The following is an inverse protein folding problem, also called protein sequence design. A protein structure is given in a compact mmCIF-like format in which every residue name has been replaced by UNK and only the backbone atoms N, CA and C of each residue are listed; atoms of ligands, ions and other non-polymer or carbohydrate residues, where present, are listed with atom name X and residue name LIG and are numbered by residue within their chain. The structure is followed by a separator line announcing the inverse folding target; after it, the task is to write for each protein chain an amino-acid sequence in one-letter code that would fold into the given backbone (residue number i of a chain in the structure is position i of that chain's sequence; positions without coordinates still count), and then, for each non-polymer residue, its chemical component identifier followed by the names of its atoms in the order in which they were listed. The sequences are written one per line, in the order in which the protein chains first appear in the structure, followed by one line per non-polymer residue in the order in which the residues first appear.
data_IF_500120123890
#
_entry.id   IF_500120123890
#
_cell.length_a   1.000
_cell.length_b   1.000
_cell.length_c   1.000
_cell.angle_alpha   90.00
_cell.angle_beta   90.00
_cell.angle_gamma   90.00
#
_symmetry.space_group_name_H-M   'P 1'
#
loop_
_entity.id
_entity.type
_entity.pdbx_description
1 polymer ?
#
# COMPACT_ATOMS: atom_id res chain seq x y z
N UNK A 1 1.39 20.25 -1.67
CA UNK A 1 1.51 20.54 -3.26
C UNK A 1 1.68 21.91 -3.62
N UNK A 2 1.41 22.91 -3.06
CA UNK A 2 1.03 23.89 -3.22
C UNK A 2 2.71 24.70 -3.71
N UNK A 3 4.03 24.62 -2.40
CA UNK A 3 5.08 25.42 -2.82
C UNK A 3 5.59 24.22 -3.92
N UNK A 4 5.35 22.87 -3.82
CA UNK A 4 6.05 21.47 -4.67
C UNK A 4 5.80 22.75 -6.19
N UNK A 5 4.19 23.22 -6.49
CA UNK A 5 4.37 23.76 -7.90
C UNK A 5 4.66 25.32 -7.92
N UNK A 6 4.50 25.87 -7.00
CA UNK A 6 5.15 27.51 -6.98
C UNK A 6 6.45 27.63 -6.75
N UNK A 7 7.20 27.01 -5.86
CA UNK A 7 8.82 26.94 -5.28
C UNK A 7 9.26 26.54 -6.18
N UNK A 8 9.33 25.05 -6.42
CA UNK A 8 10.09 24.29 -6.65
C UNK A 8 9.69 23.76 -8.26
N UNK A 9 8.46 24.77 -9.10
CA UNK A 9 7.93 24.72 -9.90
C UNK A 9 7.29 23.09 -10.94
N UNK A 10 7.23 22.16 -9.81
CA UNK A 10 6.80 21.08 -10.12
C UNK A 10 5.59 21.31 -11.10
N UNK A 11 5.10 20.23 -11.78
CA UNK A 11 4.28 20.16 -12.93
C UNK A 11 3.37 18.72 -13.23
N UNK A 12 4.14 17.80 -12.53
CA UNK A 12 3.39 16.37 -12.82
C UNK A 12 3.45 15.70 -10.94
N UNK A 13 2.49 15.16 -10.69
CA UNK A 13 2.29 14.88 -9.53
C UNK A 13 1.59 13.70 -9.24
N UNK A 14 1.89 12.76 -9.14
CA UNK A 14 1.64 11.58 -8.58
C UNK A 14 1.04 11.35 -7.25
N UNK A 15 -0.22 11.13 -6.79
CA UNK A 15 -0.83 10.86 -5.57
C UNK A 15 -1.42 9.71 -5.00
N UNK A 16 -0.59 9.17 -4.11
CA UNK A 16 -0.97 7.61 -3.68
C UNK A 16 -1.97 7.64 -2.50
N UNK A 17 -2.90 7.19 -2.49
CA UNK A 17 -3.60 7.44 -1.31
C UNK A 17 -3.34 5.97 -0.25
N UNK A 18 -3.81 5.95 1.01
CA UNK A 18 -3.40 4.63 2.14
C UNK A 18 -4.09 3.83 1.93
N UNK A 19 -3.18 2.85 1.54
CA UNK A 19 -3.46 1.25 1.50
C UNK A 19 -4.99 0.92 2.79
N UNK A 20 -5.47 0.16 2.67
CA UNK A 20 -6.83 -0.43 3.47
C UNK A 20 -5.88 -1.12 4.81
N UNK A 21 -5.10 -0.01 5.75
CA UNK A 21 -3.97 -0.63 6.46
C UNK A 21 -5.12 -1.20 8.29
N UNK A 22 -6.13 -1.20 8.18
CA UNK A 22 -6.87 -2.32 9.02
C UNK A 22 -7.46 -3.96 8.20
N UNK A 23 -6.51 -3.85 7.43
CA UNK A 23 -6.58 -5.50 7.20
C UNK A 23 -4.78 -5.88 7.05
N UNK A 24 -3.95 -5.30 7.42
CA UNK A 24 -2.48 -5.04 7.90
C UNK A 24 -2.30 -6.52 8.50
N UNK A 25 -1.78 -7.01 9.16
CA UNK A 25 -1.27 -7.85 10.29
C UNK A 25 -1.65 -6.93 11.53
N UNK A 26 -0.44 -6.12 11.54
CA UNK A 26 -0.91 -5.14 12.97
C UNK A 26 -2.58 -4.16 12.79
N UNK A 27 -2.50 -4.25 12.18
CA UNK A 27 -3.99 -3.69 12.15
C UNK A 27 -5.11 -4.18 12.35
N UNK A 28 -5.21 -5.68 11.77
CA UNK A 28 -6.25 -6.65 12.67
C UNK A 28 -5.94 -6.65 13.64
N UNK A 29 -4.63 -6.68 14.59
CA UNK A 29 -4.20 -7.52 15.82
C UNK A 29 -5.08 -6.28 16.71
N UNK A 30 -4.93 -5.02 16.52
CA UNK A 30 -5.90 -4.18 17.38
C UNK A 30 -6.81 -3.40 17.20
N UNK A 31 -7.63 -4.14 15.85
CA UNK A 31 -8.82 -4.07 15.33
C UNK A 31 -9.22 -2.50 15.37
N UNK A 32 -8.59 -1.79 14.13
CA UNK A 32 -8.52 -0.92 13.11
C UNK A 32 -9.83 -0.82 12.64
N UNK A 33 -10.65 0.29 12.61
CA UNK A 33 -11.46 1.08 11.49
C UNK A 33 -11.35 1.14 10.06
N UNK A 34 -11.73 0.53 9.20
CA UNK A 34 -12.02 1.37 7.72
C UNK A 34 -11.74 3.05 7.82
N UNK A 35 -12.92 3.29 8.61
CA UNK A 35 -13.07 4.87 8.06
C UNK A 35 -12.29 5.61 8.47
N UNK A 36 -11.20 5.81 9.55
CA UNK A 36 -10.10 6.94 8.87
C UNK A 36 -9.25 6.95 7.72
N UNK A 37 -9.10 5.50 7.33
CA UNK A 37 -8.45 5.23 5.97
C UNK A 37 -9.19 6.10 5.31
N UNK A 38 -10.80 5.55 4.73
CA UNK A 38 -11.75 6.16 3.38
C UNK A 38 -11.81 7.46 4.01
N UNK A 39 -12.16 8.18 4.94
CA UNK A 39 -12.08 9.49 4.85
C UNK A 39 -10.76 10.62 4.28
N UNK A 40 -9.70 9.73 4.86
CA UNK A 40 -8.52 10.37 4.56
C UNK A 40 -8.42 10.25 2.79
N UNK A 41 -8.32 9.18 2.24
CA UNK A 41 -8.17 8.75 1.24
C UNK A 41 -10.05 10.02 -0.02
N UNK A 42 -10.87 10.28 0.64
CA UNK A 42 -11.98 10.53 0.11
C UNK A 42 -11.35 12.21 0.11
N UNK A 43 -10.74 12.85 0.77
CA UNK A 43 -10.63 14.32 0.91
C UNK A 43 -8.89 14.16 0.79
N UNK A 44 -8.18 13.24 0.30
CA UNK A 44 -6.85 13.58 -0.68
C UNK A 44 -7.37 14.07 -2.09
N UNK A 45 -8.29 13.25 -2.02
CA UNK A 45 -9.25 13.28 -3.79
C UNK A 45 -9.55 14.46 -4.34
N UNK A 46 -10.14 14.80 -3.23
CA UNK A 46 -11.24 16.29 -3.25
C UNK A 46 -10.16 17.50 -3.29
N UNK A 47 -9.03 17.31 -2.55
CA UNK A 47 -8.32 18.05 -2.21
C UNK A 47 -7.51 18.52 -3.44
N UNK A 48 -6.91 16.77 -4.35
CA UNK A 48 -6.55 16.94 -5.41
C UNK A 48 -6.96 17.30 -6.76
N UNK A 49 -8.48 17.07 -6.87
CA UNK A 49 -9.36 17.83 -7.77
C UNK A 49 -9.50 19.27 -8.00
N UNK A 50 -9.54 19.95 -6.35
CA UNK A 50 -9.34 21.30 -6.19
C UNK A 50 -8.31 21.99 -6.49
N UNK A 51 -7.08 21.40 -6.52
CA UNK A 51 -5.57 21.68 -6.90
C UNK A 51 -5.52 21.53 -8.24
N UNK A 52 -6.19 20.63 -8.98
CA UNK A 52 -6.16 20.70 -10.46
C UNK A 52 -6.88 21.29 -11.42
N UNK A 53 -8.08 22.05 -10.43
CA UNK A 53 -8.69 23.12 -11.02
C UNK A 53 -7.91 24.60 -10.98
N UNK A 54 -7.28 24.51 -9.73
CA UNK A 54 -6.49 25.67 -9.91
C UNK A 54 -5.09 26.09 -10.48
N UNK A 55 -4.81 25.00 -10.89
CA UNK A 55 -3.44 24.71 -11.71
C UNK A 55 -3.48 24.57 -12.82
N UNK A 56 -3.73 25.27 -14.06
CA UNK A 56 -3.82 25.07 -15.40
C UNK A 56 -2.70 23.94 -16.13
N UNK A 57 -1.84 24.22 -15.51
CA UNK A 57 -0.30 24.21 -16.36
C UNK A 57 0.38 22.44 -15.32
N UNK A 58 -0.43 22.07 -14.42
CA UNK A 58 -0.03 20.72 -13.51
C UNK A 58 -0.83 19.41 -14.12
N UNK A 59 -0.40 18.55 -14.73
CA UNK A 59 -0.59 17.13 -14.32
C UNK A 59 -0.75 16.75 -13.25
N UNK A 60 -1.71 15.89 -12.91
CA UNK A 60 -2.38 15.38 -11.66
C UNK A 60 -3.36 14.05 -11.49
N UNK A 61 -1.69 12.95 -10.98
CA UNK A 61 -2.49 11.85 -10.84
C UNK A 61 -2.99 11.19 -9.35
N UNK A 62 -4.38 10.87 -9.31
CA UNK A 62 -4.73 9.86 -7.93
C UNK A 62 -4.77 8.39 -8.31
N UNK A 63 -3.47 7.65 -7.85
CA UNK A 63 -3.97 6.39 -7.24
C UNK A 63 -4.37 5.60 -6.09
N UNK A 64 -5.52 4.86 -6.07
CA UNK A 64 -6.07 4.49 -4.67
C UNK A 64 -4.88 3.08 -4.74
N UNK A 65 -3.63 3.05 -4.09
CA UNK A 65 -3.37 2.35 -3.11
C UNK A 65 -4.53 1.13 -2.19
N UNK A 66 -5.76 2.05 -1.80
CA UNK A 66 -6.89 1.02 -1.16
C UNK A 66 -7.49 0.04 -2.17
N UNK A 67 -7.53 0.60 -3.09
CA UNK A 67 -8.28 -0.53 -4.13
C UNK A 67 -6.80 -1.31 -4.50
N UNK A 68 -6.13 -1.29 -5.43
CA UNK A 68 -5.26 -1.86 -5.37
C UNK A 68 -4.84 -3.76 -4.63
N UNK A 69 -4.30 -2.81 -3.44
CA UNK A 69 -3.86 -3.63 -2.07
C UNK A 69 -5.12 -4.30 -1.59
N UNK A 70 -6.49 -4.13 -1.50
CA UNK A 70 -7.80 -5.03 -1.25
C UNK A 70 -7.90 -5.33 -2.13
N UNK A 71 -7.47 -5.56 -3.54
CA UNK A 71 -7.84 -6.78 -5.00
C UNK A 71 -6.60 -7.42 -4.63
N UNK A 72 -5.30 -7.29 -4.35
CA UNK A 72 -4.39 -7.99 -3.80
C UNK A 72 -5.18 -8.92 -2.84
N UNK A 73 -5.23 -8.55 -1.57
CA UNK A 73 -5.49 -9.16 -0.58
C UNK A 73 -7.16 -10.04 -0.61
N UNK A 74 -7.37 -9.26 -1.61
CA UNK A 74 -9.18 -10.72 -2.19
C UNK A 74 -8.79 -11.62 -2.72
N UNK A 75 -7.57 -11.47 -3.59
CA UNK A 75 -7.27 -12.10 -4.54
C UNK A 75 -5.82 -12.80 -4.70
N UNK A 76 -5.23 -13.17 -3.45
CA UNK A 76 -3.40 -12.80 -3.33
C UNK A 76 -2.78 -14.43 -4.13
N UNK A 77 -3.61 -15.38 -5.08
CA UNK A 77 -3.15 -16.46 -5.68
C UNK A 77 -3.31 -16.30 -6.78
N UNK A 78 -3.67 -15.18 -7.22
CA UNK A 78 -3.93 -14.10 -8.70
C UNK A 78 -2.46 -13.89 -8.96
N UNK A 79 -2.09 -13.16 -7.96
CA UNK A 79 -1.00 -12.28 -7.87
C UNK A 79 0.04 -13.19 -7.46
N UNK A 80 0.62 -14.29 -7.17
CA UNK A 80 1.57 -15.53 -7.08
C UNK A 80 2.11 -15.19 -5.61
N UNK A 81 1.24 -14.78 -4.59
CA UNK A 81 1.34 -14.91 -3.70
C UNK A 81 0.27 -15.99 -2.85
N UNK A 82 1.23 -16.62 -1.51
CA UNK A 82 0.30 -17.57 -0.82
C UNK A 82 -0.45 -16.97 0.41
N UNK A 83 -1.42 -17.68 0.55
CA UNK A 83 -2.64 -17.26 1.99
C UNK A 83 -1.76 -17.71 2.83
N UNK A 84 -0.60 -18.18 3.04
CA UNK A 84 -0.36 -18.81 4.06
C UNK A 84 0.83 -17.90 4.71
N UNK A 85 0.54 -16.96 5.68
CA UNK A 85 1.77 -16.29 6.48
C UNK A 85 1.60 -17.72 6.95
N UNK A 86 2.76 -18.49 8.07
CA UNK A 86 2.64 -19.39 8.46
C UNK A 86 2.58 -18.60 10.04
N UNK A 87 1.73 -18.60 10.63
CA UNK A 87 1.69 -18.57 11.78
C UNK A 87 2.56 -19.41 12.59
N UNK A 88 3.84 -18.74 13.16
CA UNK A 88 4.63 -19.05 14.37
C UNK A 88 3.50 -19.29 15.33
N UNK A 89 3.43 -20.50 15.41
CA UNK A 89 2.69 -21.30 16.86
C UNK A 89 3.96 -20.52 17.73
N UNK A 90 3.85 -19.99 18.30
CA UNK A 90 4.97 -19.84 19.60
C UNK A 90 4.18 -20.30 20.97
N UNK A 91 4.08 -21.86 20.74
CA UNK A 91 4.19 -22.28 22.25
C UNK A 91 5.67 -22.64 22.44
N UNK A 92 6.63 -22.12 22.48
CA UNK A 92 7.87 -21.99 23.30
C UNK A 92 8.66 -21.23 24.29
N UNK A 93 8.05 -21.57 25.57
CA UNK A 93 9.05 -20.72 26.59
C UNK A 93 10.11 -20.59 26.38
N UNK A 94 10.65 -21.33 25.49
CA UNK A 94 12.14 -21.12 25.40
C UNK A 94 13.06 -20.18 24.05
N UNK A 95 13.33 -18.70 24.74
CA UNK A 95 14.21 -17.51 23.62
C UNK A 95 15.02 -18.92 22.70
N UNK A 96 14.24 -18.99 21.39
CA UNK A 96 15.18 -19.35 20.07
C UNK A 96 15.44 -18.21 19.47
N UNK A 97 16.83 -17.79 18.88
CA UNK A 97 17.12 -17.20 18.00
C UNK A 97 16.21 -16.90 17.10
N UNK A 98 15.77 -15.66 16.46
CA UNK A 98 14.92 -15.02 15.11
C UNK A 98 15.85 -15.75 13.78
N UNK A 99 15.20 -16.94 13.67
CA UNK A 99 15.51 -17.61 12.52
C UNK A 99 14.57 -17.14 11.41
N UNK A 100 15.06 -15.98 11.06
CA UNK A 100 14.03 -15.14 9.96
C UNK A 100 13.63 -16.24 8.83
N UNK A 101 12.35 -16.02 8.32
CA UNK A 101 12.24 -16.52 7.19
C UNK A 101 12.70 -17.06 5.78
N UNK A 102 12.87 -18.19 5.20
CA UNK A 102 13.92 -18.14 3.81
C UNK A 102 13.52 -17.27 3.16
N UNK A 103 14.39 -16.77 1.77
CA UNK A 103 14.50 -15.38 0.92
C UNK A 103 12.93 -16.24 -0.01
N UNK A 104 12.58 -17.68 -0.13
CA UNK A 104 11.23 -18.25 -0.76
C UNK A 104 9.71 -17.67 -0.34
N UNK A 105 9.91 -17.62 0.98
CA UNK A 105 8.82 -17.34 1.84
C UNK A 105 8.31 -16.08 1.62
N UNK A 106 9.86 -15.00 1.73
CA UNK A 106 9.58 -13.67 1.88
C UNK A 106 9.36 -13.05 0.20
N UNK A 107 9.55 -13.89 -0.43
CA UNK A 107 9.12 -13.70 -2.33
C UNK A 107 7.50 -14.03 -2.18
N UNK A 108 7.13 -14.56 -1.62
CA UNK A 108 5.29 -14.90 -1.56
C UNK A 108 4.65 -14.39 -0.44
N UNK A 109 5.14 -14.24 0.38
CA UNK A 109 3.88 -12.77 1.41
C UNK A 109 3.84 -11.82 0.66
N UNK A 110 2.62 -10.84 0.96
CA UNK A 110 2.23 -9.38 0.93
C UNK A 110 2.68 -8.54 1.95
N UNK A 111 2.75 -9.21 2.99
CA UNK A 111 3.09 -8.16 4.09
C UNK A 111 4.90 -8.77 4.51
N UNK A 112 5.33 -7.65 4.88
CA UNK A 112 7.28 -8.07 5.50
C UNK A 112 7.14 -7.92 7.03
N UNK A 113 5.82 -7.13 7.39
CA UNK A 113 5.97 -7.16 8.54
C UNK A 113 4.47 -6.42 9.25
N UNK A 114 3.97 -6.26 10.19
CA UNK A 114 2.76 -6.16 10.71
C UNK A 114 2.36 -4.50 10.03
N UNK A 115 2.77 -3.77 9.16
CA UNK A 115 2.48 -3.04 8.74
C UNK A 115 3.47 -2.69 7.32
N UNK A 116 4.32 -2.86 6.95
CA UNK A 116 5.09 -3.05 5.48
C UNK A 116 4.88 -4.09 4.57
N UNK A 117 4.66 -3.58 3.18
CA UNK A 117 4.56 -4.61 2.22
C UNK A 117 6.06 -5.39 2.25
N UNK A 118 6.20 -6.44 1.64
CA UNK A 118 7.42 -7.18 1.52
C UNK A 118 7.88 -6.28 0.23
N UNK A 119 8.89 -7.19 -0.23
CA UNK A 119 9.63 -6.93 -1.62
C UNK A 119 8.42 -7.29 -2.93
N UNK A 120 8.12 -8.62 -2.26
CA UNK A 120 6.94 -9.19 -3.73
C UNK A 120 5.76 -8.11 -3.31
N UNK A 121 5.19 -7.57 -2.42
CA UNK A 121 4.31 -6.70 -2.33
C UNK A 121 4.44 -5.61 -3.00
N UNK A 122 5.50 -4.94 -2.47
CA UNK A 122 5.70 -3.68 -3.28
C UNK A 122 5.89 -4.36 -5.24
N UNK A 123 6.76 -5.24 -5.35
CA UNK A 123 6.95 -5.46 -7.04
C UNK A 123 4.96 -5.99 -7.88
N UNK A 124 4.40 -6.25 -6.76
CA UNK A 124 2.81 -6.05 -7.17
C UNK A 124 2.39 -5.07 -7.52
N UNK A 125 2.62 -3.98 -6.42
CA UNK A 125 2.29 -2.86 -6.68
C UNK A 125 2.69 -1.95 -7.77
N UNK A 126 4.16 -2.02 -7.28
CA UNK A 126 4.62 -1.37 -8.74
C UNK A 126 4.34 -2.12 -9.86
N UNK A 127 4.04 -3.15 -10.55
CA UNK A 127 3.64 -3.73 -11.64
C UNK A 127 1.89 -3.38 -12.08
N UNK A 128 1.11 -2.90 -11.26
CA UNK A 128 -0.02 -2.82 -11.00
C UNK A 128 -0.03 -1.26 -10.87
N UNK A 129 0.46 0.00 -10.86
CA UNK A 129 1.18 0.96 -11.12
C UNK A 129 1.42 1.62 -13.00
N UNK A 130 2.38 0.12 -13.40
CA UNK A 130 3.23 1.00 -14.37
C UNK A 130 2.10 0.16 -15.32
N UNK A 131 1.12 -0.96 -15.07
CA UNK A 131 -0.19 -1.17 -15.88
C UNK A 131 -1.49 0.19 -16.12
N UNK A 132 -0.77 1.36 -15.12
CA UNK A 132 -1.95 2.21 -15.54
C UNK A 132 -1.59 3.56 -16.24
N UNK A 133 -0.11 3.80 -16.11
CA UNK A 133 0.54 4.82 -16.47
C UNK A 133 1.87 4.10 -17.72
N UNK A 134 1.74 3.29 -17.67
CA UNK A 134 2.66 2.97 -18.81
C UNK A 134 2.34 3.41 -20.19
N UNK A 135 3.93 3.19 -20.92
CA UNK A 135 3.91 3.75 -22.42
C UNK A 135 2.97 2.57 -23.34
#
# INVERSE_FOLDING_TARGET
MHELYVKWKARTFLLIDVPPMHRSPGGKAIGIDEERYTTWNTELLLQAKSFAKATSKASIYVVSSYVIISDILDNPASYGLSDYIEEEVSDKEDWEPDVGRSEEENQKSLWEDDIHLSTAGHRIFADRLWNIFGP
#
